data_IF_762535260248
#
_entry.id   IF_762535260248
#
_cell.length_a   1.000
_cell.length_b   1.000
_cell.length_c   1.000
_cell.angle_alpha   90.00
_cell.angle_beta   90.00
_cell.angle_gamma   90.00
#
_symmetry.space_group_name_H-M   'P 1'
#
loop_
_entity.id
_entity.type
_entity.pdbx_description
1 polymer ?
#
# COMPACT_ATOMS: atom_id res chain seq x y z
N UNK A 1 13.69 70.28 -43.76
CA UNK A 1 13.29 69.58 -42.51
C UNK A 1 13.13 68.71 -42.44
N UNK A 2 14.16 67.56 -41.59
CA UNK A 2 14.01 66.10 -41.52
C UNK A 2 13.75 65.68 -40.52
N UNK A 3 12.25 64.78 -40.45
CA UNK A 3 11.80 64.31 -39.50
C UNK A 3 12.61 62.73 -38.97
N UNK A 4 13.03 62.83 -38.15
CA UNK A 4 13.82 61.63 -37.53
C UNK A 4 12.51 60.70 -36.80
N UNK A 5 12.13 59.32 -37.85
CA UNK A 5 11.53 58.20 -36.95
C UNK A 5 12.22 57.77 -35.78
N UNK A 6 11.71 57.36 -34.75
CA UNK A 6 12.38 56.93 -33.62
C UNK A 6 11.54 55.24 -33.46
N UNK A 7 12.04 54.66 -33.80
CA UNK A 7 11.32 52.98 -33.54
C UNK A 7 11.67 52.42 -32.30
N UNK A 8 10.02 52.13 -31.45
CA UNK A 8 10.25 51.56 -30.44
C UNK A 8 10.87 50.01 -30.35
N UNK A 9 12.27 49.94 -29.67
CA UNK A 9 12.79 48.55 -29.58
C UNK A 9 11.80 47.79 -28.63
N UNK A 10 10.78 46.82 -28.90
CA UNK A 10 10.26 46.19 -27.94
C UNK A 10 11.11 45.09 -27.34
N UNK A 11 10.99 45.24 -25.75
CA UNK A 11 11.59 44.34 -25.32
C UNK A 11 10.78 43.47 -24.74
N UNK A 12 11.10 41.75 -25.41
CA UNK A 12 10.48 40.53 -24.87
C UNK A 12 11.28 40.46 -23.33
N UNK A 13 10.37 40.20 -22.66
CA UNK A 13 10.61 39.56 -21.07
C UNK A 13 10.52 38.20 -21.09
N UNK A 14 11.55 37.08 -21.02
CA UNK A 14 11.74 35.65 -21.03
C UNK A 14 11.22 35.43 -19.56
N UNK A 15 9.85 35.38 -19.50
CA UNK A 15 9.52 34.62 -18.37
C UNK A 15 10.35 33.27 -18.01
N UNK A 16 11.36 33.35 -17.11
CA UNK A 16 11.95 31.89 -16.64
C UNK A 16 11.25 31.23 -16.18
N UNK A 17 10.55 30.16 -16.65
CA UNK A 17 9.47 29.25 -15.64
C UNK A 17 10.75 28.30 -15.26
N UNK A 18 10.76 28.10 -13.78
CA UNK A 18 11.14 27.49 -12.96
C UNK A 18 11.56 26.20 -13.39
N UNK A 19 12.60 25.58 -13.85
CA UNK A 19 12.45 24.22 -14.03
C UNK A 19 12.80 23.67 -12.73
N UNK A 20 11.50 22.85 -12.36
CA UNK A 20 11.67 21.83 -10.30
C UNK A 20 12.97 20.94 -11.50
N UNK A 21 13.44 21.18 -10.50
CA UNK A 21 14.65 20.04 -10.46
C UNK A 21 14.17 19.00 -9.82
N UNK A 22 13.23 17.65 -10.34
CA UNK A 22 12.81 16.22 -9.04
C UNK A 22 14.05 16.33 -8.72
N UNK A 23 14.04 16.90 -7.11
CA UNK A 23 14.99 16.21 -6.28
C UNK A 23 14.52 15.01 -5.76
N UNK A 24 14.83 14.21 -5.12
CA UNK A 24 14.47 12.44 -4.40
C UNK A 24 13.87 12.98 -2.91
N UNK A 25 12.72 13.22 -2.48
CA UNK A 25 12.58 13.71 -1.22
C UNK A 25 12.01 12.38 -0.72
N UNK A 26 12.20 12.40 0.97
CA UNK A 26 11.65 11.35 1.94
C UNK A 26 10.16 12.11 1.85
N UNK A 27 9.05 10.86 1.38
CA UNK A 27 7.90 11.56 1.47
C UNK A 27 6.85 10.87 2.55
N UNK A 28 6.52 11.38 3.52
CA UNK A 28 5.82 11.23 4.80
C UNK A 28 4.38 11.05 4.95
N UNK A 29 3.39 10.05 5.06
CA UNK A 29 1.84 10.05 5.43
C UNK A 29 1.67 9.52 6.55
N UNK A 30 1.26 10.39 7.35
CA UNK A 30 1.01 9.72 9.00
C UNK A 30 -0.10 9.23 8.73
N UNK A 31 -1.51 9.92 7.84
CA UNK A 31 -2.55 9.62 8.14
C UNK A 31 -2.76 7.69 7.63
N UNK A 32 -1.84 7.80 6.64
CA UNK A 32 -1.94 6.39 5.94
C UNK A 32 -1.17 5.62 6.70
N UNK A 33 -0.02 6.13 7.34
CA UNK A 33 0.75 5.21 8.19
C UNK A 33 2.15 4.69 7.15
N UNK A 34 2.69 5.54 6.61
CA UNK A 34 3.78 5.60 5.67
C UNK A 34 5.13 6.05 5.11
N UNK A 35 6.18 5.94 5.09
CA UNK A 35 7.16 6.64 4.29
C UNK A 35 7.64 6.21 3.10
N UNK A 36 7.83 6.79 2.37
CA UNK A 36 8.33 6.29 1.14
C UNK A 36 9.54 7.56 0.35
N UNK A 37 10.38 6.99 -0.45
CA UNK A 37 11.28 8.32 -0.96
C UNK A 37 10.55 8.37 -2.55
N UNK A 38 10.73 9.51 -2.57
CA UNK A 38 9.57 9.57 -4.37
C UNK A 38 10.29 11.11 -5.18
N UNK A 39 10.47 11.30 -6.37
CA UNK A 39 11.30 11.43 -7.38
C UNK A 39 10.11 13.01 -7.22
N UNK A 40 10.29 14.22 -5.94
CA UNK A 40 9.24 15.04 -5.75
C UNK A 40 8.27 14.47 -4.96
N UNK A 41 7.26 15.51 -4.77
CA UNK A 41 5.85 15.76 -4.05
C UNK A 41 5.09 14.99 -4.97
N UNK A 42 4.03 13.58 -4.55
CA UNK A 42 3.53 13.00 -5.73
C UNK A 42 2.03 13.70 -5.68
N UNK A 43 1.48 13.43 -6.62
CA UNK A 43 -0.10 13.72 -7.24
C UNK A 43 -0.63 12.05 -6.38
N UNK A 44 -1.99 13.25 -5.62
CA UNK A 44 -2.52 12.64 -4.71
C UNK A 44 -4.37 11.99 -5.26
N UNK A 45 -4.89 11.04 -5.20
CA UNK A 45 -5.83 10.47 -5.95
C UNK A 45 -6.61 9.49 -5.64
N UNK A 46 -7.53 10.00 -4.94
CA UNK A 46 -8.36 8.94 -4.56
C UNK A 46 -9.24 7.98 -5.54
N UNK A 47 -9.53 6.46 -4.94
CA UNK A 47 -9.92 5.06 -5.45
C UNK A 47 -10.65 4.36 -4.63
N UNK A 48 -11.96 4.03 -5.63
CA UNK A 48 -12.49 2.59 -4.51
C UNK A 48 -11.85 1.54 -5.50
N UNK A 49 -11.31 0.31 -4.30
CA UNK A 49 -10.99 -0.52 -4.87
C UNK A 49 -12.04 -2.10 -4.55
N UNK A 50 -12.31 -2.70 -5.16
CA UNK A 50 -13.08 -4.15 -5.53
C UNK A 50 -12.42 -4.81 -5.31
N UNK A 51 -12.63 -5.69 -3.61
CA UNK A 51 -11.92 -6.57 -3.34
C UNK A 51 -11.77 -7.93 -3.65
N UNK A 52 -11.41 -8.98 -3.63
CA UNK A 52 -11.35 -10.36 -4.26
C UNK A 52 -13.17 -10.71 -4.06
N UNK A 53 -13.73 -10.54 -2.97
CA UNK A 53 -15.02 -11.37 -2.10
C UNK A 53 -15.72 -10.27 -2.60
N UNK A 54 -16.12 -9.08 -3.51
CA UNK A 54 -17.14 -8.33 -3.74
C UNK A 54 -17.15 -7.11 -2.82
N UNK A 55 -16.49 -6.87 -1.86
CA UNK A 55 -16.53 -5.68 -1.24
C UNK A 55 -15.82 -4.34 -2.02
N UNK A 56 -16.16 -3.53 -1.19
CA UNK A 56 -15.33 -1.89 -2.46
C UNK A 56 -14.83 -1.41 -1.01
N UNK A 57 -13.62 -1.09 -0.73
CA UNK A 57 -12.82 -0.62 0.39
C UNK A 57 -11.97 0.95 -0.62
N UNK A 58 -12.09 1.82 0.16
CA UNK A 58 -11.81 3.25 0.14
C UNK A 58 -9.90 3.02 -0.41
N UNK A 59 -9.66 3.86 -1.45
CA UNK A 59 -7.93 3.86 -1.10
C UNK A 59 -7.21 5.13 -1.74
N UNK A 60 -6.08 5.21 -2.00
CA UNK A 60 -5.28 6.76 -2.24
C UNK A 60 -4.46 6.01 -2.99
N UNK A 61 -4.10 6.72 -4.07
CA UNK A 61 -2.88 6.54 -5.37
C UNK A 61 -1.94 7.65 -4.88
N UNK A 62 -0.77 7.88 -4.74
CA UNK A 62 0.28 8.43 -4.26
C UNK A 62 1.32 8.83 -5.83
N UNK A 63 0.94 9.25 -6.76
CA UNK A 63 2.17 9.54 -8.19
C UNK A 63 2.76 10.50 -8.28
N UNK A 64 4.39 9.81 -8.75
CA UNK A 64 5.45 10.60 -8.53
C UNK A 64 6.31 10.27 -10.00
N UNK A 65 5.50 10.94 -11.05
CA UNK A 65 6.23 10.84 -12.44
C UNK A 65 7.85 11.12 -12.67
N UNK A 66 8.69 10.74 -13.21
CA UNK A 66 9.89 11.36 -13.53
C UNK A 66 10.58 11.02 -15.16
N UNK A 67 10.21 11.40 -15.66
CA UNK A 67 10.88 11.82 -17.14
C UNK A 67 10.02 10.45 -17.86
N UNK A 68 10.12 9.53 -17.99
CA UNK A 68 9.63 8.22 -18.67
C UNK A 68 9.74 7.09 -17.63
N UNK A 69 9.94 7.71 -15.86
CA UNK A 69 9.98 6.48 -15.05
C UNK A 69 8.64 6.69 -14.40
N UNK A 70 7.82 5.99 -13.78
CA UNK A 70 6.51 5.81 -12.84
C UNK A 70 7.03 5.50 -11.69
N UNK A 71 6.72 6.35 -10.78
CA UNK A 71 6.69 5.60 -9.28
C UNK A 71 5.09 5.76 -8.63
N UNK A 72 4.64 5.20 -7.59
CA UNK A 72 3.41 5.03 -7.29
C UNK A 72 3.18 3.61 -5.96
N UNK A 73 2.43 4.57 -5.17
CA UNK A 73 2.44 4.01 -3.84
C UNK A 73 0.28 4.15 -3.79
N UNK A 74 0.12 3.03 -4.02
CA UNK A 74 -1.34 2.55 -3.46
C UNK A 74 -1.76 2.48 -1.95
N UNK A 75 -2.54 2.77 -1.66
CA UNK A 75 -3.09 2.15 -0.27
C UNK A 75 -4.49 2.18 -0.24
N UNK A 76 -4.81 0.92 0.31
CA UNK A 76 -6.29 0.56 0.46
C UNK A 76 -6.24 0.30 1.52
N UNK A 77 -7.88 0.94 2.06
CA UNK A 77 -7.77 0.62 3.41
C UNK A 77 -9.14 0.07 3.77
N UNK A 78 -8.49 -1.36 5.12
CA UNK A 78 -9.59 -2.45 5.48
C UNK A 78 -10.09 -2.32 6.64
N UNK A 79 -9.35 -1.03 7.42
CA UNK A 79 -9.57 -0.72 9.31
C UNK A 79 -11.47 -0.92 9.32
N UNK A 80 -12.07 -0.74 8.10
CA UNK A 80 -13.52 -0.63 8.61
C UNK A 80 -14.46 -1.59 7.88
N UNK A 81 -13.40 -2.94 7.26
CA UNK A 81 -14.18 -3.91 7.05
C UNK A 81 -15.61 -4.57 7.46
N UNK A 82 -15.34 -4.80 9.05
CA UNK A 82 -15.98 -5.11 9.69
C UNK A 82 -17.50 -4.72 9.39
N UNK A 83 -17.72 -3.31 9.97
CA UNK A 83 -18.54 -2.26 9.71
C UNK A 83 -19.00 -2.31 8.58
N UNK A 84 -18.35 -2.64 7.04
CA UNK A 84 -19.30 -2.39 6.16
C UNK A 84 -19.67 -3.59 5.69
N UNK A 85 -19.31 -4.70 6.09
CA UNK A 85 -19.78 -5.67 6.34
C UNK A 85 -21.12 -6.13 6.80
N UNK A 86 -20.99 -5.53 8.11
CA UNK A 86 -22.52 -5.64 8.97
C UNK A 86 -23.96 -5.14 8.36
N UNK A 87 -23.01 -3.62 7.61
CA UNK A 87 -24.37 -2.96 6.96
C UNK A 87 -25.00 -3.85 5.64
N UNK A 88 -24.55 -4.78 5.06
CA UNK A 88 -24.71 -5.62 4.46
C UNK A 88 -25.74 -6.71 4.34
N UNK A 89 -26.75 -6.82 3.71
CA UNK A 89 -27.96 -7.57 3.79
C UNK A 89 -26.99 -9.33 3.61
N UNK A 90 -26.51 -9.91 4.70
CA UNK A 90 -26.12 -11.72 4.38
C UNK A 90 -26.94 -12.28 4.86
N UNK A 91 -27.12 -13.48 4.04
CA UNK A 91 -28.07 -14.92 4.56
C UNK A 91 -27.06 -15.12 5.62
N UNK A 92 -28.37 -15.93 6.22
CA UNK A 92 -27.26 -16.46 7.63
C UNK A 92 -26.33 -16.88 7.73
N UNK A 93 -26.57 -18.10 6.71
CA UNK A 93 -24.82 -18.76 6.58
C UNK A 93 -23.88 -17.77 6.18
N UNK A 94 -24.00 -16.62 5.87
CA UNK A 94 -22.88 -16.34 5.67
C UNK A 94 -22.63 -14.35 6.44
N UNK A 95 -23.20 -14.97 7.82
CA UNK A 95 -22.80 -14.00 9.30
C UNK A 95 -21.58 -14.18 9.88
N UNK A 96 -20.38 -14.99 9.74
CA UNK A 96 -19.81 -14.97 10.17
C UNK A 96 -18.68 -14.21 10.54
N UNK A 97 -17.57 -14.00 11.21
CA UNK A 97 -16.51 -12.94 11.33
C UNK A 97 -15.88 -13.49 10.12
N UNK A 98 -15.42 -14.60 9.73
CA UNK A 98 -14.39 -15.16 9.18
C UNK A 98 -14.64 -14.05 7.47
N UNK A 99 -15.80 -14.04 7.26
CA UNK A 99 -15.88 -13.32 5.69
C UNK A 99 -15.67 -12.09 5.51
N UNK A 100 -15.73 -11.46 6.63
CA UNK A 100 -15.63 -10.16 6.22
C UNK A 100 -13.41 -10.13 6.57
N UNK A 101 -13.10 -11.40 6.83
CA UNK A 101 -11.49 -11.19 7.47
C UNK A 101 -11.18 -11.95 5.97
N UNK A 102 -11.56 -12.56 5.27
CA UNK A 102 -11.20 -12.88 4.24
C UNK A 102 -10.77 -12.02 3.09
N UNK A 103 -11.23 -11.32 2.69
CA UNK A 103 -11.06 -9.95 2.08
C UNK A 103 -9.77 -9.24 2.59
N UNK A 104 -9.66 -8.98 3.45
CA UNK A 104 -8.18 -8.63 4.46
C UNK A 104 -7.12 -9.65 3.73
N UNK A 105 -7.35 -11.13 4.37
CA UNK A 105 -6.06 -11.80 4.46
C UNK A 105 -6.21 -12.47 2.79
N UNK A 106 -6.68 -11.99 1.77
CA UNK A 106 -6.59 -12.61 0.46
C UNK A 106 -6.19 -11.04 -0.13
N UNK A 107 -6.01 -10.08 0.24
CA UNK A 107 -5.73 -8.50 -0.16
C UNK A 107 -4.20 -7.96 -1.03
N UNK A 108 -2.84 -9.26 -0.62
CA UNK A 108 -1.90 -9.01 -0.85
C UNK A 108 -1.98 -10.08 -2.41
N UNK A 109 -2.31 -11.13 -2.08
CA UNK A 109 -2.22 -12.19 -3.52
C UNK A 109 -3.49 -11.65 -4.57
N UNK A 110 -4.59 -10.90 -4.02
CA UNK A 110 -5.76 -10.28 -5.19
C UNK A 110 -5.01 -9.23 -5.70
N UNK A 111 -4.33 -8.21 -5.29
CA UNK A 111 -3.68 -7.12 -6.04
C UNK A 111 -2.32 -7.78 -6.68
N UNK A 112 -1.46 -8.52 -6.45
CA UNK A 112 -0.55 -9.37 -7.07
C UNK A 112 -1.03 -9.85 -8.40
N UNK A 113 -2.73 -10.40 -8.42
CA UNK A 113 -2.94 -11.13 -9.19
C UNK A 113 -3.84 -10.11 -10.32
N UNK A 114 -4.28 -9.23 -9.56
CA UNK A 114 -5.22 -8.13 -10.66
C UNK A 114 -4.59 -7.27 -10.88
N UNK A 115 -3.64 -6.95 -10.67
CA UNK A 115 -2.35 -5.61 -11.18
C UNK A 115 -1.65 -6.05 -12.28
N UNK A 116 -0.94 -6.94 -11.91
CA UNK A 116 0.70 -7.73 -12.31
C UNK A 116 -0.02 -9.19 -13.03
N UNK A 117 -0.02 -9.86 -12.33
CA UNK A 117 0.21 -11.70 -12.67
C UNK A 117 -0.87 -11.64 -14.38
N UNK A 118 -1.67 -10.85 -14.16
CA UNK A 118 -2.70 -10.73 -14.95
C UNK A 118 -2.53 -9.16 -16.39
N UNK A 119 -1.76 -8.74 -16.08
CA UNK A 119 -1.38 -7.78 -17.01
C UNK A 119 -0.82 -8.50 -18.48
N UNK A 120 -1.55 -7.92 -19.60
CA UNK A 120 -1.69 -8.92 -20.80
C UNK A 120 -0.46 -8.66 -21.16
N UNK A 121 0.26 -9.35 -22.32
CA UNK A 121 1.64 -9.17 -22.66
C UNK A 121 2.58 -9.18 -21.72
N UNK A 122 2.33 -8.73 -20.50
CA UNK A 122 3.61 -8.86 -19.49
C UNK A 122 4.24 -10.40 -19.05
N UNK A 123 5.34 -10.31 -18.91
CA UNK A 123 6.60 -11.82 -18.08
C UNK A 123 6.76 -10.96 -17.30
N UNK A 124 6.15 -12.17 -16.26
CA UNK A 124 6.20 -12.56 -14.81
C UNK A 124 7.82 -12.85 -14.29
N UNK A 125 8.83 -11.77 -14.31
CA UNK A 125 10.49 -12.63 -14.31
C UNK A 125 10.95 -12.98 -12.66
N UNK A 126 9.95 -12.46 -11.29
CA UNK A 126 10.22 -12.44 -10.03
C UNK A 126 8.40 -12.55 -9.50
N UNK A 127 8.37 -13.58 -8.71
CA UNK A 127 7.15 -13.62 -7.75
C UNK A 127 7.35 -14.41 -6.73
N UNK A 128 7.59 -13.47 -5.39
CA UNK A 128 7.67 -14.33 -4.19
C UNK A 128 7.27 -13.81 -2.67
N UNK A 129 7.30 -14.29 -1.72
CA UNK A 129 7.38 -13.93 -0.26
C UNK A 129 8.33 -12.78 -0.06
N UNK A 130 8.36 -11.71 0.48
CA UNK A 130 9.18 -10.77 0.84
C UNK A 130 8.87 -10.23 2.17
N UNK A 131 9.48 -9.31 2.71
CA UNK A 131 9.36 -8.41 4.00
C UNK A 131 10.05 -7.07 3.73
N UNK A 132 9.56 -5.76 4.12
CA UNK A 132 10.28 -4.50 4.37
C UNK A 132 9.85 -4.32 5.58
N UNK A 133 11.02 -3.80 6.15
CA UNK A 133 10.88 -3.25 7.97
C UNK A 133 10.56 -4.22 8.72
N UNK A 134 10.36 -5.62 8.09
CA UNK A 134 9.94 -7.11 9.09
C UNK A 134 8.77 -6.83 8.79
N UNK A 135 8.13 -6.23 7.87
CA UNK A 135 6.67 -6.56 7.70
C UNK A 135 6.53 -7.35 6.86
N UNK A 136 5.52 -8.60 6.69
CA UNK A 136 5.63 -9.50 5.43
C UNK A 136 4.97 -8.97 4.52
N UNK A 137 4.89 -9.21 3.45
CA UNK A 137 5.12 -9.26 1.84
C UNK A 137 4.92 -10.02 0.99
N UNK A 138 4.89 -9.32 -0.29
CA UNK A 138 5.01 -10.12 -1.36
C UNK A 138 5.67 -9.21 -2.88
N UNK A 139 6.69 -9.74 -3.60
CA UNK A 139 7.52 -9.41 -4.40
C UNK A 139 7.48 -9.58 -5.58
N UNK A 140 7.12 -8.61 -6.66
CA UNK A 140 6.88 -9.06 -7.84
C UNK A 140 7.69 -7.92 -9.19
N UNK A 141 8.49 -8.63 -10.37
CA UNK A 141 8.87 -8.02 -10.97
C UNK A 141 8.64 -8.41 -12.61
N UNK A 142 8.04 -7.62 -13.07
CA UNK A 142 7.51 -7.81 -14.63
C UNK A 142 8.65 -7.08 -15.87
N UNK A 143 8.47 -7.53 -17.02
CA UNK A 143 8.80 -7.34 -18.40
C UNK A 143 7.30 -7.12 -18.63
N UNK A 144 7.17 -5.69 -19.24
CA UNK A 144 5.82 -5.18 -19.44
C UNK A 144 5.49 -5.69 -21.06
N UNK A 145 4.89 -5.43 -21.80
CA UNK A 145 4.19 -5.56 -23.23
C UNK A 145 5.37 -4.55 -24.05
N UNK A 146 5.49 -3.79 -23.76
CA UNK A 146 6.04 -1.98 -23.99
C UNK A 146 7.66 -2.47 -24.13
N UNK A 147 8.33 -3.22 -22.86
CA UNK A 147 9.24 -3.75 -22.98
C UNK A 147 9.88 -2.72 -21.69
N UNK A 148 8.95 -2.16 -21.11
CA UNK A 148 9.32 -1.16 -19.63
C UNK A 148 9.52 -2.80 -18.39
N UNK A 149 10.19 -2.27 -17.43
CA UNK A 149 10.47 -3.53 -16.65
C UNK A 149 9.58 -2.62 -15.25
N UNK A 150 9.37 -3.19 -14.52
CA UNK A 150 8.00 -2.79 -13.29
C UNK A 150 8.06 -4.04 -12.05
N UNK A 151 8.93 -3.38 -11.24
CA UNK A 151 9.00 -4.03 -9.80
C UNK A 151 7.82 -3.22 -9.18
N UNK A 152 7.43 -4.45 -7.80
CA UNK A 152 6.20 -4.38 -6.91
C UNK A 152 6.82 -5.09 -5.37
N UNK A 153 5.82 -4.14 -4.80
CA UNK A 153 6.54 -4.35 -3.68
C UNK A 153 4.64 -4.10 -2.71
N UNK A 154 3.73 -5.64 -2.19
CA UNK A 154 2.80 -5.57 -1.65
C UNK A 154 2.87 -5.99 -0.57
N UNK A 155 2.55 -4.68 0.84
CA UNK A 155 2.80 -5.40 2.10
C UNK A 155 1.12 -5.05 3.12
N UNK A 156 1.20 -5.70 3.83
CA UNK A 156 -0.25 -5.27 4.68
C UNK A 156 0.38 -5.17 6.22
N UNK A 157 -0.23 -3.61 6.40
CA UNK A 157 -0.04 -3.07 7.86
C UNK A 157 -0.99 -2.69 8.32
N UNK A 158 -1.56 -2.84 9.75
CA UNK A 158 -2.47 -2.15 10.73
C UNK A 158 -3.68 -2.53 9.81
N UNK A 159 -3.76 -3.57 8.86
CA UNK A 159 -5.17 -3.29 7.98
C UNK A 159 -5.37 -2.31 6.75
N UNK A 160 -4.15 -1.62 6.57
CA UNK A 160 -4.01 -0.96 5.41
C UNK A 160 -3.06 -1.77 4.03
N UNK A 161 -3.67 -1.96 2.96
CA UNK A 161 -3.04 -2.74 2.30
C UNK A 161 -1.92 -1.88 1.44
N UNK A 162 -0.45 -1.59 1.21
CA UNK A 162 0.25 -0.91 0.88
C UNK A 162 1.19 -1.76 -0.87
N UNK A 163 0.39 -0.79 -1.89
CA UNK A 163 1.56 -1.68 -2.84
C UNK A 163 2.25 -0.09 -3.73
N UNK A 164 3.36 -0.78 -3.82
CA UNK A 164 4.38 0.32 -4.37
C UNK A 164 4.67 -0.46 -5.33
N UNK A 165 4.96 0.18 -7.02
CA UNK A 165 5.16 -0.13 -8.05
C UNK A 165 5.88 1.00 -8.54
N UNK A 166 7.19 1.15 -9.40
CA UNK A 166 7.77 1.23 -10.18
C UNK A 166 8.29 1.16 -11.46
N UNK A 167 7.76 1.95 -12.31
CA UNK A 167 8.22 1.42 -13.78
C UNK A 167 9.18 2.10 -14.53
N UNK A 168 10.15 1.58 -15.29
CA UNK A 168 11.19 2.15 -16.04
C UNK A 168 11.56 1.67 -16.99
N UNK A 169 11.78 2.68 -17.99
CA UNK A 169 12.60 2.32 -19.38
C UNK A 169 13.48 0.57 -18.98
N UNK A 170 13.76 -0.20 -20.14
CA UNK A 170 14.74 -1.28 -20.25
C UNK A 170 16.15 -1.06 -19.86
N UNK A 171 16.41 0.64 -20.87
CA UNK A 171 17.67 0.88 -20.74
C UNK A 171 17.58 1.97 -19.31
N UNK A 172 17.06 1.89 -18.58
CA UNK A 172 17.50 2.20 -16.66
C UNK A 172 17.79 1.31 -15.98
N UNK A 173 18.22 2.13 -15.00
CA UNK A 173 18.42 1.55 -13.63
C UNK A 173 17.15 1.01 -13.01
N UNK A 174 16.94 -0.41 -12.88
CA UNK A 174 15.89 -0.99 -12.33
C UNK A 174 15.36 -0.10 -10.45
N UNK A 175 13.60 0.16 -10.49
CA UNK A 175 13.20 0.91 -9.42
C UNK A 175 13.64 -0.20 -8.04
N UNK A 176 14.78 -0.26 -7.72
CA UNK A 176 15.43 -1.27 -6.64
C UNK A 176 15.10 -0.31 -5.15
N UNK A 177 15.99 0.55 -5.49
CA UNK A 177 16.01 1.89 -4.53
C UNK A 177 14.41 2.00 -3.79
N UNK A 178 13.60 2.75 -4.59
CA UNK A 178 12.26 3.36 -4.67
C UNK A 178 11.77 2.22 -4.33
N UNK A 179 11.51 0.61 -3.86
CA UNK A 179 10.92 -0.75 -3.79
C UNK A 179 11.38 -0.99 -2.33
N UNK A 180 12.66 -0.77 -1.75
CA UNK A 180 13.33 -0.67 -0.99
C UNK A 180 12.97 0.38 0.63
N UNK A 181 12.27 1.39 -0.29
CA UNK A 181 12.49 2.69 0.62
C UNK A 181 11.02 3.10 0.99
N UNK A 182 9.87 1.67 1.07
CA UNK A 182 9.00 2.03 2.34
C UNK A 182 8.92 1.73 3.65
N UNK A 183 9.12 2.79 4.75
CA UNK A 183 8.43 2.74 5.59
C UNK A 183 7.38 2.68 6.51
N UNK A 184 6.86 2.44 7.73
CA UNK A 184 5.77 2.03 8.18
C UNK A 184 5.74 3.08 9.56
N UNK A 185 4.64 3.96 9.23
CA UNK A 185 4.48 4.87 10.77
C UNK A 185 3.21 4.17 11.55
N UNK A 186 3.41 4.48 12.78
CA UNK A 186 2.53 4.75 14.10
C UNK A 186 1.53 5.52 13.77
N UNK A 187 0.37 6.10 14.52
CA UNK A 187 -0.39 6.70 15.21
C UNK A 187 0.28 8.22 15.35
N UNK A 188 1.59 8.27 16.24
CA UNK A 188 2.70 9.47 16.43
C UNK A 188 2.93 10.23 15.32
N UNK A 189 3.19 9.25 14.20
CA UNK A 189 3.93 9.40 13.07
C UNK A 189 6.05 9.21 12.86
N UNK A 190 6.06 8.36 13.98
CA UNK A 190 6.68 7.46 14.35
C UNK A 190 7.70 6.24 13.10
N UNK A 191 8.52 5.90 13.54
CA UNK A 191 8.84 4.66 12.56
C UNK A 191 8.51 3.82 13.51
N UNK A 192 7.93 2.70 12.72
CA UNK A 192 7.58 1.26 13.38
C UNK A 192 8.98 1.04 13.25
N UNK A 193 9.32 0.01 14.16
CA UNK A 193 10.46 -0.92 14.52
C UNK A 193 10.43 -2.67 15.33
N UNK A 194 10.24 -3.31 14.26
CA UNK A 194 9.40 -4.72 14.78
C UNK A 194 11.08 -5.41 15.30
N UNK A 195 11.10 -6.56 16.00
CA UNK A 195 12.15 -7.53 16.19
C UNK A 195 12.15 -8.86 15.52
N UNK A 196 10.95 -9.20 14.80
CA UNK A 196 10.52 -10.46 14.26
C UNK A 196 9.73 -10.11 12.82
N UNK A 197 9.24 -10.68 12.52
CA UNK A 197 8.66 -10.82 11.24
C UNK A 197 7.08 -10.40 11.79
N UNK A 198 6.48 -9.39 11.35
CA UNK A 198 5.34 -9.03 11.45
C UNK A 198 4.38 -9.46 10.19
N UNK A 199 3.38 -10.43 10.89
CA UNK A 199 2.24 -10.96 9.95
C UNK A 199 1.30 -9.81 10.71
N UNK A 200 0.38 -9.31 9.71
CA UNK A 200 -0.80 -8.38 9.40
C UNK A 200 -1.95 -9.25 10.59
N UNK A 201 -2.28 -8.52 11.51
CA UNK A 201 -2.98 -8.49 12.88
C UNK A 201 -4.65 -8.58 12.49
N UNK A 202 -5.78 -9.43 12.19
CA UNK A 202 -7.01 -9.12 11.79
C UNK A 202 -7.63 -8.90 13.11
N UNK A 203 -8.48 -7.53 12.79
CA UNK A 203 -8.98 -6.92 14.33
C UNK A 203 -9.94 -7.82 14.78
N UNK A 204 -9.80 -7.51 16.02
CA UNK A 204 -10.35 -8.78 17.14
C UNK A 204 -12.09 -8.71 16.76
N UNK A 205 -12.87 -9.61 17.00
CA UNK A 205 -14.48 -9.57 16.78
C UNK A 205 -15.51 -8.46 17.13
N UNK A 206 -15.99 -7.56 17.07
CA UNK A 206 -16.76 -6.79 17.75
C UNK A 206 -18.34 -6.53 18.36
N UNK A 207 -18.60 -7.52 16.48
CA UNK A 207 -20.10 -7.64 17.27
C UNK A 207 -20.75 -9.57 17.62
N UNK A 208 -20.92 -9.51 18.60
CA UNK A 208 -22.20 -10.34 18.96
C UNK A 208 -21.52 -12.16 19.62
N UNK A 209 -20.66 -12.19 20.33
CA UNK A 209 -19.94 -13.48 20.45
C UNK A 209 -21.35 -14.13 21.42
N UNK A 210 -21.69 -14.75 20.38
CA UNK A 210 -22.85 -16.23 20.83
C UNK A 210 -21.71 -17.68 20.52
N UNK A 211 -20.84 -17.27 21.55
CA UNK A 211 -19.58 -18.44 21.47
C UNK A 211 -19.02 -18.65 22.46
N UNK A 212 -19.78 -18.03 23.74
CA UNK A 212 -19.04 -18.43 25.48
C UNK A 212 -19.28 -19.89 25.46
N UNK A 213 -18.90 -20.77 25.25
CA UNK A 213 -18.61 -22.10 26.17
C UNK A 213 -17.46 -22.81 26.05
N UNK A 214 -16.80 -22.29 26.39
CA UNK A 214 -14.98 -22.91 26.74
C UNK A 214 -15.16 -23.19 28.21
N UNK A 215 -16.36 -24.15 28.88
CA UNK A 215 -15.87 -24.45 30.29
C UNK A 215 -14.58 -25.40 29.96
N UNK A 216 -14.06 -24.89 30.59
CA UNK A 216 -12.47 -25.51 30.49
C UNK A 216 -11.68 -25.28 32.08
N UNK A 217 -12.26 -25.54 32.67
CA UNK A 217 -11.06 -25.43 33.81
C UNK A 217 -11.90 -26.25 35.13
N UNK A 218 -11.28 -27.38 34.72
CA UNK A 218 -11.51 -28.43 35.86
C UNK A 218 -10.78 -28.00 36.61
N UNK A 219 -11.13 -27.92 38.04
CA UNK A 219 -10.28 -27.79 39.15
C UNK A 219 -9.83 -29.56 39.43
N UNK A 220 -8.26 -28.82 39.59
CA UNK A 220 -7.43 -30.19 39.96
C UNK A 220 -7.87 -30.36 41.49
N UNK A 221 -8.23 -31.98 42.09
CA UNK A 221 -8.41 -31.84 43.40
C UNK A 221 -6.94 -31.68 43.96
N UNK A 222 -7.15 -30.82 45.32
CA UNK A 222 -5.63 -30.31 46.12
C UNK A 222 -5.03 -31.63 46.73
N UNK A 223 -3.95 -32.11 46.28
CA UNK A 223 -3.21 -32.92 46.81
C UNK A 223 -2.88 -32.69 48.59
N UNK A 224 -3.46 -33.24 49.42
CA UNK A 224 -2.67 -33.14 50.89
C UNK A 224 -1.63 -33.91 50.92
N UNK A 225 -0.67 -32.95 51.70
CA UNK A 225 0.35 -33.63 52.04
C UNK A 225 0.41 -33.14 53.26
N UNK A 226 0.37 -34.51 54.43
CA UNK A 226 1.03 -34.27 55.72
C UNK A 226 2.47 -34.10 55.68
N UNK A 227 2.33 -32.91 57.08
CA UNK A 227 3.71 -32.79 57.57
C UNK A 227 3.82 -33.87 58.30
N UNK A 228 5.49 -34.54 58.28
CA UNK A 228 6.24 -34.76 59.14
C UNK A 228 7.36 -35.21 58.08
#
# INVERSE_FOLDING_TARGET
>A
MRLMLLAPASLVICLAVPASAQEWIEYGNREEGFTVNLPGQPQVREITWPSEYGMVFPGRVYSAPRGRERYSVTVIDYRDAEKQYAALNHPPSFRQAVYWQIDIMASIQYAATKLFRQKPGAKVTYDAWHYIDLVEGHQLHLTNADGTITHAGIYLHENRLYILDGTVPADAPEPGLFIQSLGFLDAQGEHVRYREIYSNRLPPVTIGGRGGRGRGGAQAPAQDQPQR
#
